data_IF_225198723749
#
_entry.id   IF_225198723749
#
_cell.length_a   1.000
_cell.length_b   1.000
_cell.length_c   1.000
_cell.angle_alpha   90.00
_cell.angle_beta   90.00
_cell.angle_gamma   90.00
#
_symmetry.space_group_name_H-M   'P 1'
#
loop_
_entity.id
_entity.type
_entity.pdbx_description
1 polymer ?
#
# COMPACT_ATOMS: atom_id res chain seq x y z
N UNK A 1 -8.67 4.47 -21.11
CA UNK A 1 -10.26 5.43 -21.00
C UNK A 1 -9.32 6.64 -20.48
N UNK A 2 -8.41 6.83 -19.37
CA UNK A 2 -7.71 8.23 -18.47
C UNK A 2 -7.15 8.82 -19.99
N UNK A 3 -6.23 7.67 -20.82
CA UNK A 3 -5.13 8.19 -22.07
C UNK A 3 -5.90 8.80 -23.52
N UNK A 4 -7.00 8.03 -23.62
CA UNK A 4 -8.00 8.43 -24.96
C UNK A 4 -8.25 10.11 -24.91
N UNK A 5 -8.73 10.25 -23.49
CA UNK A 5 -9.58 11.10 -22.83
C UNK A 5 -8.44 12.33 -23.10
N UNK A 6 -6.97 12.12 -22.39
CA UNK A 6 -6.17 13.34 -22.73
C UNK A 6 -5.52 13.77 -23.75
N UNK A 7 -5.35 12.73 -24.84
CA UNK A 7 -4.66 12.76 -25.99
C UNK A 7 -6.14 13.29 -26.59
N UNK A 8 -7.36 13.29 -26.79
CA UNK A 8 -8.77 13.97 -27.16
C UNK A 8 -8.76 15.38 -26.91
N UNK A 9 -8.47 15.90 -25.74
CA UNK A 9 -8.40 17.15 -24.83
C UNK A 9 -7.26 17.74 -25.48
N UNK A 10 -6.46 17.17 -25.44
CA UNK A 10 -5.19 17.86 -25.84
C UNK A 10 -5.39 18.27 -27.83
N UNK A 11 -5.70 17.52 -28.07
CA UNK A 11 -5.98 17.74 -29.71
C UNK A 11 -6.89 18.86 -30.12
N UNK A 12 -8.18 18.85 -29.39
CA UNK A 12 -9.14 19.98 -28.90
C UNK A 12 -8.32 21.54 -28.41
N UNK A 13 -8.28 21.30 -27.56
CA UNK A 13 -7.30 22.37 -27.01
C UNK A 13 -5.95 22.81 -27.88
N UNK A 14 -5.36 21.95 -28.55
CA UNK A 14 -4.51 22.70 -29.70
C UNK A 14 -5.10 23.72 -30.98
N UNK A 15 -6.44 22.55 -31.30
CA UNK A 15 -7.04 23.12 -32.65
C UNK A 15 -7.73 24.55 -31.45
N UNK A 16 -8.25 24.75 -30.91
CA UNK A 16 -9.08 26.25 -30.25
C UNK A 16 -7.21 27.31 -29.96
N UNK A 17 -5.95 26.71 -30.12
CA UNK A 17 -4.68 27.79 -30.29
C UNK A 17 -4.87 28.15 -31.06
N UNK A 18 -4.50 27.44 -32.21
CA UNK A 18 -4.85 27.71 -33.68
C UNK A 18 -5.61 28.52 -33.99
N UNK A 19 -6.74 28.33 -33.83
CA UNK A 19 -8.28 29.37 -34.30
C UNK A 19 -8.44 30.47 -33.90
N UNK A 20 -7.94 30.69 -32.55
CA UNK A 20 -7.59 31.83 -31.75
C UNK A 20 -6.25 32.61 -32.80
N UNK A 21 -5.42 31.76 -33.02
CA UNK A 21 -4.15 32.91 -33.19
C UNK A 21 -4.82 33.01 -34.45
N UNK A 22 -5.11 32.48 -35.78
CA UNK A 22 -5.84 32.96 -37.13
C UNK A 22 -6.68 34.20 -37.05
N UNK A 23 -7.81 33.83 -36.14
CA UNK A 23 -8.64 35.27 -35.90
C UNK A 23 -7.63 36.51 -35.68
N UNK A 24 -6.86 36.37 -35.02
CA UNK A 24 -6.03 37.58 -35.00
C UNK A 24 -5.02 37.88 -35.63
N UNK A 25 -4.04 36.97 -36.44
CA UNK A 25 -3.35 37.18 -37.01
C UNK A 25 -3.76 37.37 -38.45
N UNK A 26 -4.89 36.27 -38.80
CA UNK A 26 -4.83 36.27 -40.44
C UNK A 26 -3.86 35.58 -41.09
N UNK A 27 -2.75 34.87 -41.01
CA UNK A 27 -1.39 34.26 -41.27
C UNK A 27 -1.83 32.40 -40.68
N UNK A 28 -1.97 31.67 -41.80
CA UNK A 28 -1.76 30.55 -41.43
C UNK A 28 -0.75 29.83 -40.84
N UNK A 29 0.56 30.46 -41.66
CA UNK A 29 2.02 29.71 -41.09
C UNK A 29 1.65 30.11 -39.44
N UNK A 30 1.36 31.29 -39.11
CA UNK A 30 2.32 31.69 -38.17
C UNK A 30 1.37 31.24 -36.89
N UNK A 31 -0.51 30.92 -37.47
CA UNK A 31 -0.92 30.21 -36.47
C UNK A 31 -0.67 28.59 -36.29
N UNK A 32 -0.50 28.16 -37.21
CA UNK A 32 0.23 26.76 -37.39
C UNK A 32 1.58 26.47 -36.01
N UNK A 33 2.11 27.15 -36.36
CA UNK A 33 3.49 27.72 -35.41
C UNK A 33 3.05 27.61 -34.29
N UNK A 34 2.29 28.81 -33.66
CA UNK A 34 1.78 29.16 -32.62
C UNK A 34 0.88 28.06 -31.49
N UNK A 35 0.50 26.73 -32.23
CA UNK A 35 -0.45 26.11 -32.08
C UNK A 35 0.27 24.93 -31.30
N UNK A 36 1.56 24.71 -32.26
CA UNK A 36 2.51 23.39 -32.14
C UNK A 36 3.23 24.03 -30.49
N UNK A 37 3.98 25.16 -30.22
CA UNK A 37 5.03 25.65 -29.59
C UNK A 37 3.65 25.60 -28.33
N UNK A 38 2.50 26.14 -28.39
CA UNK A 38 1.77 26.19 -27.16
C UNK A 38 1.47 24.78 -26.48
N UNK A 39 1.48 23.58 -27.19
CA UNK A 39 1.42 22.56 -27.49
C UNK A 39 2.46 21.75 -26.58
N UNK A 40 3.85 22.22 -27.15
CA UNK A 40 4.89 22.04 -26.55
C UNK A 40 5.20 22.35 -25.09
N UNK A 41 5.33 23.78 -24.96
CA UNK A 41 5.19 24.29 -23.62
C UNK A 41 4.00 23.82 -22.58
N UNK A 42 3.39 23.97 -22.72
CA UNK A 42 1.93 22.60 -21.82
C UNK A 42 2.55 21.45 -21.79
N UNK A 43 3.37 20.82 -22.14
CA UNK A 43 3.64 19.76 -22.01
C UNK A 43 4.74 19.85 -20.89
N UNK A 44 5.94 21.08 -21.08
CA UNK A 44 7.21 20.93 -20.61
C UNK A 44 6.47 21.83 -18.96
N UNK A 45 5.47 22.60 -19.19
CA UNK A 45 5.11 23.59 -18.15
C UNK A 45 4.46 22.23 -17.27
N UNK A 46 3.53 21.53 -17.66
CA UNK A 46 2.81 20.23 -16.67
C UNK A 46 3.46 19.50 -15.99
N UNK A 47 4.73 18.88 -16.64
CA UNK A 47 5.66 18.25 -15.90
C UNK A 47 6.91 18.82 -14.88
N UNK A 48 6.82 20.60 -15.26
CA UNK A 48 8.24 21.93 -14.84
C UNK A 48 7.27 21.69 -12.91
N UNK A 49 5.66 21.98 -13.65
CA UNK A 49 3.98 22.70 -12.61
C UNK A 49 4.40 21.03 -11.62
N UNK A 50 4.72 20.11 -11.90
CA UNK A 50 3.87 18.41 -10.98
C UNK A 50 5.49 18.46 -10.31
N UNK A 51 6.46 18.42 -10.73
CA UNK A 51 8.03 18.62 -9.79
C UNK A 51 8.24 19.58 -9.25
N UNK A 52 7.98 21.03 -9.53
CA UNK A 52 7.95 22.24 -8.70
C UNK A 52 6.57 21.89 -7.36
N UNK A 53 5.91 21.77 -7.97
CA UNK A 53 4.21 21.10 -7.06
C UNK A 53 4.75 20.53 -5.83
N UNK A 54 5.19 19.12 -6.66
CA UNK A 54 5.68 18.22 -5.43
C UNK A 54 6.76 18.55 -4.75
N UNK A 55 8.23 19.48 -4.98
CA UNK A 55 8.55 20.09 -4.41
C UNK A 55 8.19 20.79 -2.96
N UNK A 56 7.32 22.10 -3.74
CA UNK A 56 6.58 22.92 -2.76
C UNK A 56 5.79 22.51 -1.45
N UNK A 57 5.20 21.23 -2.14
CA UNK A 57 4.03 20.74 -1.39
C UNK A 57 4.39 19.67 -0.28
N UNK A 58 5.37 19.20 -0.88
CA UNK A 58 6.47 17.93 -0.19
C UNK A 58 5.61 16.76 -0.85
N UNK A 59 4.71 16.61 -1.63
CA UNK A 59 3.75 15.54 -2.74
C UNK A 59 4.63 14.62 -3.02
N UNK A 60 5.26 14.06 -2.16
CA UNK A 60 6.48 13.04 -3.14
C UNK A 60 5.72 11.75 -2.19
N UNK A 61 4.94 11.26 -2.77
CA UNK A 61 4.75 9.26 -2.35
C UNK A 61 6.65 8.63 -2.43
N UNK A 62 6.79 8.01 -1.49
CA UNK A 62 7.75 7.06 -1.53
C UNK A 62 6.84 5.88 -1.02
N UNK A 63 6.49 5.07 -2.82
CA UNK A 63 6.30 4.24 -2.65
C UNK A 63 6.99 2.61 -1.53
N UNK A 64 6.39 2.26 -0.79
CA UNK A 64 6.48 1.39 0.61
C UNK A 64 5.82 0.11 0.33
N UNK A 65 6.14 -0.99 0.68
CA UNK A 65 5.46 -2.18 1.54
C UNK A 65 5.81 -1.90 2.99
N UNK A 66 4.26 -1.60 3.41
CA UNK A 66 4.63 -1.72 5.34
C UNK A 66 3.98 -3.29 5.40
N UNK A 67 4.61 -4.10 5.79
CA UNK A 67 4.08 -5.39 6.31
C UNK A 67 3.75 -5.70 7.78
N UNK A 68 2.58 -5.66 7.87
CA UNK A 68 2.41 -6.38 9.28
C UNK A 68 2.25 -7.99 9.08
N UNK A 69 2.78 -8.40 10.58
CA UNK A 69 3.14 -9.47 10.85
C UNK A 69 2.88 -9.94 12.80
N UNK A 70 1.81 -10.93 12.43
CA UNK A 70 1.71 -10.63 13.97
C UNK A 70 0.75 -12.11 14.10
N UNK A 71 0.45 -12.74 15.66
CA UNK A 71 -0.48 -13.41 15.98
C UNK A 71 -1.87 -13.34 15.69
N UNK A 72 -2.78 -14.21 16.18
CA UNK A 72 -4.48 -13.09 15.68
C UNK A 72 -4.66 -12.33 16.60
N UNK A 73 -5.66 -11.42 16.74
CA UNK A 73 -6.07 -10.87 17.60
C UNK A 73 -4.75 -9.69 18.58
N UNK A 74 -3.82 -9.40 17.76
CA UNK A 74 -2.88 -8.54 17.86
C UNK A 74 -2.49 -7.45 17.41
N UNK A 75 -3.85 -6.76 16.92
CA UNK A 75 -3.37 -5.42 16.96
C UNK A 75 -3.56 -5.19 15.20
N UNK A 76 -2.78 -5.39 14.23
CA UNK A 76 -3.02 -5.46 12.95
C UNK A 76 -3.64 -4.64 12.72
N UNK A 77 -4.66 -5.42 12.47
CA UNK A 77 -6.20 -4.61 11.35
C UNK A 77 -6.06 -2.97 11.94
N UNK A 78 -6.25 -3.09 13.27
CA UNK A 78 -6.02 -1.42 13.75
C UNK A 78 -5.33 -0.44 13.83
N UNK A 79 -3.97 -1.37 13.92
CA UNK A 79 -2.75 -0.52 12.86
C UNK A 79 -2.93 0.09 11.62
N UNK A 80 -2.98 -0.83 10.89
CA UNK A 80 -2.92 -0.98 9.70
C UNK A 80 -4.63 0.55 8.97
N UNK A 81 -5.37 0.05 9.85
CA UNK A 81 -6.44 1.47 9.70
C UNK A 81 -6.28 2.63 9.95
N UNK A 82 -5.20 2.89 10.78
CA UNK A 82 -5.41 3.75 11.61
C UNK A 82 -3.82 4.42 10.43
N UNK A 83 -2.83 3.62 10.12
CA UNK A 83 -2.07 3.96 9.18
C UNK A 83 -2.74 4.70 8.08
N UNK A 84 -3.79 4.12 7.75
CA UNK A 84 -4.66 4.45 6.31
C UNK A 84 -4.91 6.01 6.50
N UNK A 85 -5.54 6.21 7.68
CA UNK A 85 -5.83 7.06 7.76
C UNK A 85 -4.91 8.41 8.01
N UNK A 86 -3.83 7.99 8.83
CA UNK A 86 -2.30 9.01 8.84
C UNK A 86 -2.14 9.59 7.09
N UNK A 87 -2.08 8.30 6.46
CA UNK A 87 -1.01 8.68 5.10
C UNK A 87 -2.15 9.86 4.29
N UNK A 88 -3.68 9.34 3.74
CA UNK A 88 -4.70 9.97 3.81
C UNK A 88 -4.65 11.76 4.42
N UNK A 89 -4.82 12.17 5.96
CA UNK A 89 -4.05 13.41 5.89
C UNK A 89 -2.71 14.24 6.02
N UNK A 90 -2.04 13.35 4.83
CA UNK A 90 -1.08 13.66 4.32
C UNK A 90 -1.38 13.78 2.54
N UNK A 91 -2.14 13.99 2.24
CA UNK A 91 -2.59 13.99 0.78
C UNK A 91 -2.39 12.32 0.07
N UNK A 92 -1.79 11.02 0.82
CA UNK A 92 -1.56 9.93 0.20
C UNK A 92 -2.97 9.26 0.65
N UNK A 93 -3.07 8.89 -0.60
CA UNK A 93 -4.15 7.06 -0.49
C UNK A 93 -3.31 6.16 -0.62
N UNK A 94 -3.02 5.11 0.39
CA UNK A 94 -2.50 3.81 0.52
C UNK A 94 -3.39 3.03 -0.12
N UNK A 95 -3.28 1.65 -0.10
CA UNK A 95 -3.90 0.60 -0.56
C UNK A 95 -3.71 -0.57 0.73
N UNK A 96 -4.83 -1.03 0.91
CA UNK A 96 -4.77 -1.30 2.51
C UNK A 96 -4.98 -3.29 1.91
N UNK A 97 -4.30 -4.12 2.14
CA UNK A 97 -4.27 -5.44 1.49
C UNK A 97 -4.38 -6.19 3.18
N UNK A 98 -5.67 -6.64 3.40
CA UNK A 98 -6.03 -7.30 4.36
C UNK A 98 -5.99 -8.69 4.49
N UNK A 99 -5.36 -9.58 5.00
CA UNK A 99 -6.01 -10.62 5.13
C UNK A 99 -7.22 -11.63 5.05
N UNK A 100 -8.07 -11.12 5.59
CA UNK A 100 -9.28 -11.22 6.00
C UNK A 100 -10.00 -11.19 4.90
N UNK A 101 -9.82 -9.63 4.45
CA UNK A 101 -10.71 -9.22 2.97
C UNK A 101 -10.76 -10.19 2.02
N UNK A 102 -8.89 -10.44 1.59
CA UNK A 102 -8.48 -10.89 0.81
C UNK A 102 -9.01 -12.31 0.10
N UNK A 103 -9.13 -12.75 1.58
CA UNK A 103 -9.63 -14.49 1.78
C UNK A 103 -10.96 -14.15 0.59
N UNK A 104 -11.61 -13.24 1.10
CA UNK A 104 -12.83 -13.42 0.59
C UNK A 104 -13.22 -13.38 -1.04
N UNK A 105 -12.16 -12.61 -1.33
CA UNK A 105 -11.74 -12.64 -3.21
C UNK A 105 -11.29 -13.30 -3.78
N UNK A 106 -10.03 -13.91 -3.14
CA UNK A 106 -9.36 -14.80 -3.80
C UNK A 106 -9.88 -16.42 -3.16
N UNK A 107 -10.29 -17.36 -4.04
CA UNK A 107 -10.87 -18.26 -4.24
C UNK A 107 -9.89 -19.90 -3.57
N UNK A 108 -8.58 -19.16 -2.70
CA UNK A 108 -7.97 -20.08 -2.14
C UNK A 108 -8.33 -20.49 -0.69
N UNK A 109 -9.15 -21.31 -0.18
CA UNK A 109 -9.95 -21.45 1.04
C UNK A 109 -9.20 -22.30 1.77
N UNK A 110 -7.65 -22.75 1.90
CA UNK A 110 -7.24 -23.66 2.72
C UNK A 110 -6.64 -23.28 3.79
N UNK A 111 -6.20 -23.56 5.08
CA UNK A 111 -5.66 -23.10 6.14
C UNK A 111 -4.44 -24.11 6.30
N UNK A 112 -4.33 -24.72 5.72
CA UNK A 112 -3.28 -25.90 5.83
C UNK A 112 -1.95 -24.45 5.56
N UNK A 113 -0.74 -25.50 5.82
CA UNK A 113 1.01 -24.92 5.49
C UNK A 113 0.78 -24.18 4.30
N UNK A 114 0.69 -25.15 3.64
CA UNK A 114 0.92 -24.58 1.59
C UNK A 114 0.29 -23.72 1.63
N UNK A 115 -1.11 -23.95 1.57
CA UNK A 115 -2.19 -22.64 1.63
C UNK A 115 -2.38 -21.64 2.16
N UNK A 116 -1.61 -21.42 3.29
CA UNK A 116 -1.10 -20.07 3.80
C UNK A 116 0.49 -19.29 3.21
N UNK A 117 1.10 -20.80 3.04
CA UNK A 117 2.12 -20.05 2.39
C UNK A 117 2.28 -19.44 1.23
N UNK A 118 1.52 -20.10 0.36
CA UNK A 118 1.18 -19.70 -1.41
C UNK A 118 0.07 -18.87 -0.90
N UNK A 119 -0.90 -18.39 -0.07
CA UNK A 119 -1.97 -16.76 0.27
C UNK A 119 -0.92 -15.92 0.37
N UNK A 120 0.03 -16.20 1.59
CA UNK A 120 0.99 -14.70 2.07
C UNK A 120 1.86 -14.60 0.73
N UNK A 121 2.43 -15.22 -0.11
CA UNK A 121 3.35 -14.99 -1.32
C UNK A 121 2.22 -14.22 -2.27
N UNK A 122 1.04 -15.13 -3.00
CA UNK A 122 -0.13 -14.09 -3.62
C UNK A 122 -0.15 -12.52 -3.13
N UNK A 123 -0.51 -12.39 -2.01
CA UNK A 123 -0.56 -10.72 -1.10
C UNK A 123 0.65 -10.50 -1.68
N UNK A 124 1.72 -10.66 -1.18
CA UNK A 124 3.13 -10.27 -1.34
C UNK A 124 3.38 -10.11 -2.43
N UNK A 125 3.39 -10.64 -3.78
CA UNK A 125 3.68 -10.57 -4.92
C UNK A 125 2.67 -9.05 -5.53
N UNK A 126 1.07 -9.59 -5.17
CA UNK A 126 0.32 -7.85 -5.05
C UNK A 126 0.99 -6.69 -4.50
N UNK A 127 1.59 -6.77 -3.11
CA UNK A 127 2.20 -5.57 -2.76
C UNK A 127 2.87 -5.04 -3.77
N UNK A 128 4.14 -6.55 -4.02
CA UNK A 128 5.46 -5.60 -4.78
C UNK A 128 5.08 -4.71 -5.83
N UNK A 129 3.78 -5.49 -6.77
CA UNK A 129 3.36 -4.93 -8.12
C UNK A 129 3.03 -3.64 -7.82
N UNK A 130 2.00 -3.27 -6.68
CA UNK A 130 1.48 -1.95 -6.71
C UNK A 130 2.36 -0.83 -5.78
N UNK A 131 3.76 -1.39 -5.33
CA UNK A 131 4.56 -0.42 -5.33
C UNK A 131 5.54 0.16 -6.11
N UNK A 132 5.64 -0.66 -7.44
CA UNK A 132 6.24 -1.03 -8.08
C UNK A 132 5.55 0.19 -9.29
N UNK A 133 4.09 0.57 -8.58
CA UNK A 133 3.27 1.60 -9.82
C UNK A 133 3.11 2.78 -8.63
N UNK A 134 4.02 3.28 -7.74
CA UNK A 134 4.28 4.60 -7.09
C UNK A 134 3.31 4.39 -6.02
N UNK A 135 2.88 3.20 -5.46
CA UNK A 135 2.08 2.97 -4.09
C UNK A 135 2.43 2.85 -3.03
N UNK A 136 2.19 3.47 -2.01
CA UNK A 136 2.17 2.64 -0.55
C UNK A 136 1.73 1.85 0.09
N UNK A 137 1.95 0.63 -0.27
CA UNK A 137 0.78 -0.64 0.26
C UNK A 137 0.87 -1.05 1.81
N UNK A 138 0.11 -1.08 2.55
CA UNK A 138 -0.20 -1.20 3.80
C UNK A 138 -0.59 -2.71 3.89
N UNK A 139 0.20 -4.13 4.06
CA UNK A 139 -0.24 -5.29 4.47
C UNK A 139 -0.56 -5.69 5.63
N UNK A 140 -1.61 -6.56 6.41
CA UNK A 140 -1.80 -6.91 7.42
C UNK A 140 -2.12 -8.47 6.94
N UNK A 141 -1.04 -9.43 7.34
CA UNK A 141 -1.22 -10.76 7.43
C UNK A 141 -0.69 -11.47 8.67
N UNK A 142 -0.82 -12.26 9.03
CA UNK A 142 -0.71 -13.29 10.26
C UNK A 142 0.87 -13.37 9.78
N UNK A 143 0.94 -14.21 8.51
CA UNK A 143 2.45 -14.45 7.73
C UNK A 143 3.44 -15.30 9.01
N UNK A 144 2.79 -16.43 9.55
CA UNK A 144 3.56 -17.24 10.28
C UNK A 144 5.17 -17.77 9.95
N UNK A 145 5.52 -17.70 8.57
CA UNK A 145 6.64 -18.44 7.94
C UNK A 145 7.61 -17.56 7.85
N UNK A 146 8.76 -17.39 8.51
CA UNK A 146 10.05 -16.88 8.05
C UNK A 146 10.63 -16.24 6.59
N UNK A 147 10.91 -17.78 5.72
CA UNK A 147 11.88 -17.58 4.77
C UNK A 147 10.06 -17.20 3.64
N UNK A 148 8.51 -16.96 4.04
CA UNK A 148 7.69 -16.26 3.08
C UNK A 148 8.03 -14.68 3.20
N UNK A 149 8.32 -14.77 4.65
CA UNK A 149 8.62 -13.29 4.80
C UNK A 149 9.53 -12.54 4.00
N UNK A 150 10.54 -13.51 4.30
CA UNK A 150 12.03 -12.83 3.44
C UNK A 150 11.81 -12.71 1.45
N UNK A 151 11.24 -14.17 1.36
CA UNK A 151 10.77 -14.32 -0.19
C UNK A 151 10.11 -12.63 -0.24
N UNK A 152 8.68 -12.35 -0.16
CA UNK A 152 8.40 -10.90 -0.36
C UNK A 152 9.39 -9.89 -0.25
N UNK A 153 9.61 -9.99 1.18
CA UNK A 153 10.62 -9.07 1.04
C UNK A 153 11.61 -8.57 0.14
N UNK A 154 12.24 -9.75 -0.72
CA UNK A 154 13.05 -9.86 -1.45
C UNK A 154 12.67 -8.98 -3.26
N UNK A 155 10.86 -9.11 -3.08
CA UNK A 155 10.04 -8.66 -4.49
C UNK A 155 9.72 -7.42 -4.14
N UNK A 156 10.11 -6.52 -3.14
CA UNK A 156 10.39 -5.22 -2.63
C UNK A 156 11.14 -4.77 -2.79
N UNK A 157 10.77 -2.83 -3.67
CA UNK A 157 12.14 -2.32 -3.69
C UNK A 157 12.40 -1.52 -2.07
N UNK A 158 11.56 -1.10 -1.46
CA UNK A 158 10.94 -0.58 0.05
C UNK A 158 10.38 -1.78 0.86
N UNK A 159 10.77 -2.48 1.51
CA UNK A 159 10.37 -3.01 2.58
C UNK A 159 10.46 -2.47 3.59
N UNK A 160 8.81 -2.63 4.41
CA UNK A 160 9.26 -2.59 6.30
C UNK A 160 8.35 -3.69 7.04
N UNK A 161 9.17 -4.47 7.38
CA UNK A 161 8.61 -5.50 8.53
C UNK A 161 7.62 -5.02 9.40
N UNK A 162 6.95 -5.01 10.29
CA UNK A 162 6.37 -4.38 11.28
C UNK A 162 5.87 -5.78 12.15
N UNK A 163 6.65 -6.16 13.06
CA UNK A 163 6.56 -7.02 14.09
C UNK A 163 5.42 -6.57 15.30
N UNK A 164 4.15 -7.08 15.01
CA UNK A 164 3.01 -6.93 16.07
C UNK A 164 3.14 -8.05 17.23
N UNK A 165 4.54 -7.82 18.01
CA UNK A 165 4.61 -8.66 18.44
C UNK A 165 4.27 -8.94 20.35
N UNK A 166 2.08 -8.46 20.47
CA UNK A 166 1.30 -8.36 21.50
C UNK A 166 1.85 -9.72 21.67
N UNK A 167 1.71 -10.09 23.02
CA UNK A 167 2.01 -12.09 24.11
C UNK A 167 0.67 -12.31 23.27
N UNK A 168 0.61 -13.79 23.54
CA UNK A 168 -0.25 -14.48 22.87
C UNK A 168 -1.80 -14.50 23.95
N UNK A 169 -1.04 -14.50 25.64
CA UNK A 169 -2.36 -14.70 26.46
C UNK A 169 -3.43 -13.44 26.04
N UNK A 170 -2.78 -11.89 25.82
CA UNK A 170 -3.47 -10.91 25.36
C UNK A 170 -4.11 -11.29 24.31
N UNK A 171 -3.50 -11.70 23.57
CA UNK A 171 -4.35 -11.97 22.20
C UNK A 171 -5.52 -13.20 22.29
N UNK A 172 -5.08 -14.26 23.25
CA UNK A 172 -6.43 -14.81 23.65
C UNK A 172 -7.33 -14.26 24.20
N UNK A 173 -7.13 -13.67 25.47
CA UNK A 173 -8.05 -12.45 26.25
C UNK A 173 -8.90 -11.97 25.43
N UNK A 174 -8.34 -11.11 24.36
CA UNK A 174 -9.12 -9.74 23.40
C UNK A 174 -10.17 -11.04 22.54
N UNK A 175 -9.48 -12.13 21.91
CA UNK A 175 -10.21 -13.38 20.98
C UNK A 175 -11.58 -12.66 20.05
N UNK A 176 -11.41 -10.89 19.50
CA UNK A 176 -12.38 -10.44 18.80
C UNK A 176 -13.27 -11.33 17.84
N UNK A 177 -12.70 -12.59 17.49
CA UNK A 177 -13.42 -12.98 16.27
C UNK A 177 -13.90 -14.64 16.81
N UNK A 178 -13.89 -14.91 18.32
CA UNK A 178 -13.50 -16.14 19.11
C UNK A 178 -13.16 -17.16 18.43
N UNK A 179 -12.26 -17.35 17.46
CA UNK A 179 -10.97 -18.26 17.08
C UNK A 179 -10.13 -18.79 18.16
N UNK A 180 -9.59 -18.13 19.21
CA UNK A 180 -8.96 -18.48 20.01
C UNK A 180 -9.60 -19.69 20.58
N UNK A 181 -10.79 -19.34 21.84
CA UNK A 181 -12.28 -20.18 22.13
C UNK A 181 -12.22 -21.43 21.08
N UNK A 182 -12.68 -21.30 20.00
CA UNK A 182 -12.62 -22.24 18.88
C UNK A 182 -11.64 -23.42 18.38
N UNK A 183 -10.51 -22.69 18.41
CA UNK A 183 -9.12 -23.42 18.55
C UNK A 183 -9.05 -24.27 19.77
N UNK A 184 -9.03 -23.98 21.14
CA UNK A 184 -9.21 -24.59 22.30
C UNK A 184 -9.97 -25.67 22.29
N UNK A 185 -11.10 -25.47 21.89
CA UNK A 185 -11.89 -26.59 21.80
C UNK A 185 -11.83 -27.51 20.42
N UNK A 186 -10.51 -27.46 20.13
CA UNK A 186 -10.71 -28.22 18.78
C UNK A 186 -11.14 -28.70 17.59
N UNK A 187 -12.34 -27.20 17.21
CA UNK A 187 -12.85 -26.97 16.25
C UNK A 187 -12.08 -26.36 15.24
N UNK A 188 -11.19 -25.78 15.46
CA UNK A 188 -10.33 -25.24 14.36
C UNK A 188 -8.89 -25.91 14.49
N UNK A 189 -8.59 -26.69 13.52
CA UNK A 189 -7.37 -27.13 13.14
C UNK A 189 -6.67 -26.02 12.88
N UNK A 190 -4.56 -26.45 13.40
CA UNK A 190 -3.72 -26.01 12.91
C UNK A 190 -3.97 -24.39 13.09
N UNK A 191 -4.53 -23.69 13.76
CA UNK A 191 -4.35 -22.70 14.70
C UNK A 191 -3.17 -21.65 14.80
N UNK A 192 -2.57 -20.57 14.10
CA UNK A 192 -1.29 -20.24 14.84
C UNK A 192 -1.12 -19.70 16.28
N UNK A 193 -0.26 -20.51 16.52
CA UNK A 193 0.23 -19.99 17.97
C UNK A 193 -0.42 -20.84 18.81
N UNK A 194 -1.54 -21.61 18.36
CA UNK A 194 -2.10 -22.77 19.50
C UNK A 194 -1.40 -24.41 18.97
N UNK A 195 -1.60 -24.48 17.70
CA UNK A 195 -1.85 -26.16 17.02
C UNK A 195 -0.79 -25.99 15.36
N UNK A 196 -0.66 -24.44 14.90
CA UNK A 196 0.31 -24.22 14.36
C UNK A 196 1.97 -23.28 14.92
N UNK A 197 2.79 -23.53 14.20
CA UNK A 197 4.07 -22.44 14.86
C UNK A 197 3.51 -20.75 14.07
N UNK A 198 4.66 -19.76 14.74
CA UNK A 198 4.37 -18.54 14.68
C UNK A 198 6.10 -17.81 14.54
N UNK A 199 6.67 -18.32 14.04
CA UNK A 199 8.31 -17.66 13.67
C UNK A 199 8.07 -16.31 13.24
N UNK A 200 8.29 -15.97 14.55
CA UNK A 200 8.31 -14.30 14.74
C UNK A 200 9.69 -13.97 13.66
N UNK A 201 9.88 -12.41 13.37
CA UNK A 201 10.82 -12.10 12.63
C UNK A 201 12.07 -11.41 13.62
N UNK A 202 13.17 -12.12 13.14
CA UNK A 202 14.20 -11.59 13.82
C UNK A 202 14.77 -10.21 13.90
N UNK A 203 14.95 -10.08 12.40
CA UNK A 203 15.33 -8.48 12.52
C UNK A 203 13.98 -7.48 11.41
N UNK A 204 13.13 -7.28 12.25
CA UNK A 204 11.85 -6.38 11.79
C UNK A 204 12.55 -5.03 11.64
N UNK A 205 12.17 -4.50 10.80
CA UNK A 205 12.32 -2.60 11.00
C UNK A 205 11.69 -2.34 11.82
N UNK A 206 10.55 -2.48 12.66
CA UNK A 206 9.60 -2.11 13.06
C UNK A 206 9.25 -3.18 14.66
N UNK A 207 9.86 -3.22 16.27
CA UNK A 207 9.10 -4.06 16.44
C UNK A 207 7.97 -3.21 17.55
N UNK A 208 6.70 -3.89 18.22
CA UNK A 208 5.65 -3.32 18.14
C UNK A 208 4.72 -4.51 19.25
N UNK A 209 4.51 -3.77 20.77
CA UNK A 209 3.86 -4.61 21.27
C UNK A 209 2.44 -3.33 21.49
N UNK A 210 1.30 -4.11 20.95
CA UNK A 210 0.01 -3.33 21.42
C UNK A 210 -0.68 -3.15 23.06
N UNK A 211 -0.21 -4.58 23.49
CA UNK A 211 -0.53 -4.53 25.13
C UNK A 211 0.03 -3.28 25.93
N UNK A 212 1.08 -2.33 25.31
CA UNK A 212 1.67 -1.44 26.21
C UNK A 212 2.04 0.12 25.35
N UNK A 213 1.95 -0.40 23.92
CA UNK A 213 2.05 1.13 22.92
C UNK A 213 0.78 1.87 22.35
N UNK A 214 0.19 2.85 22.56
CA UNK A 214 -0.58 3.39 21.76
C UNK A 214 -0.59 3.36 20.45
N UNK A 215 -2.06 3.05 19.91
CA UNK A 215 -2.19 2.87 18.18
C UNK A 215 -1.38 4.35 17.76
N UNK A 216 -1.73 5.62 18.30
CA UNK A 216 -1.01 6.54 17.93
C UNK A 216 0.51 6.37 17.59
N UNK A 217 1.07 5.95 18.86
CA UNK A 217 2.28 5.61 19.06
C UNK A 217 3.01 4.39 17.81
N UNK A 218 2.42 3.63 17.55
CA UNK A 218 2.35 2.67 16.81
C UNK A 218 2.74 2.96 15.69
N UNK A 219 1.10 3.64 14.89
CA UNK A 219 1.58 4.92 14.10
C UNK A 219 2.40 5.71 13.48
N UNK A 220 2.88 6.36 14.20
CA UNK A 220 3.92 7.71 14.29
C UNK A 220 5.39 6.27 14.10
N UNK A 221 5.52 5.63 14.39
CA UNK A 221 6.91 4.68 14.62
C UNK A 221 7.06 4.08 13.14
N UNK A 222 5.86 3.34 12.23
CA UNK A 222 5.84 2.81 11.48
C UNK A 222 5.84 3.94 10.28
N UNK A 223 5.26 5.01 10.20
CA UNK A 223 5.37 6.36 9.93
C UNK A 223 6.69 6.51 9.09
N UNK A 224 7.54 7.05 10.49
CA UNK A 224 8.75 7.09 10.58
C UNK A 224 10.02 6.29 9.96
N UNK A 225 9.59 5.37 9.91
CA UNK A 225 10.40 3.76 9.54
C UNK A 225 10.26 3.82 7.91
N UNK A 226 8.91 3.55 7.49
CA UNK A 226 8.46 3.95 5.91
C UNK A 226 9.19 5.12 5.28
N UNK A 227 8.88 6.16 6.26
CA UNK A 227 9.84 7.29 5.21
C UNK A 227 10.92 8.08 5.64
N UNK A 228 12.17 7.26 6.30
CA UNK A 228 13.48 7.35 6.14
C UNK A 228 13.84 7.23 4.30
#
# INVERSE_FOLDING_TARGET
MKLIKAVVYRCYSSIITFLIAFILTRNLVASISIGIIDSIIKIFSYYFFDEMWARLTGYKTRPAVIFLTGLSGSGKTTIAKALVERYKKKGITPVLLDGDEIRKVIHQTGFDEESRKKHNLNVGYMASLLESQGNVVIVSLISPYADIRNEIRGMCKKFVEVHVSTDIKVCIERDPKGLYAKAIAGEIKDFTGISAPYYAPENPEVLLDTAIVSIANCTDKIFKAANK
#
